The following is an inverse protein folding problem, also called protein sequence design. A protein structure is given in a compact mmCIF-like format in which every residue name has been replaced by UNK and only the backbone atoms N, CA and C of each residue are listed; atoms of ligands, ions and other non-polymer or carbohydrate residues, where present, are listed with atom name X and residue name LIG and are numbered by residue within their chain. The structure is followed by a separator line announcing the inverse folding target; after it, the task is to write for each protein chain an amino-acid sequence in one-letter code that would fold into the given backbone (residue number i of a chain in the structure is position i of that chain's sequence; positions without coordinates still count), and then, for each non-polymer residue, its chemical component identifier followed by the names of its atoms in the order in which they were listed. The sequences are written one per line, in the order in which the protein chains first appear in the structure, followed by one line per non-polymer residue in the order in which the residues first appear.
data_IF_585265355054
#
_entry.id   IF_585265355054
#
_cell.length_a   1.000
_cell.length_b   1.000
_cell.length_c   1.000
_cell.angle_alpha   90.00
_cell.angle_beta   90.00
_cell.angle_gamma   90.00
#
_symmetry.space_group_name_H-M   'P 1'
#
loop_
_entity.id
_entity.type
_entity.pdbx_description
1 polymer ?
#
# COMPACT_ATOMS: atom_id res chain seq x y z
N UNK A 1 -50.56 -9.24 -42.69
CA UNK A 1 -49.46 -9.29 -42.92
C UNK A 1 -49.14 -8.79 -41.67
N UNK A 2 -48.72 -9.42 -40.46
CA UNK A 2 -48.53 -9.20 -39.26
C UNK A 2 -47.44 -8.93 -38.68
N UNK A 3 -46.48 -7.86 -38.57
CA UNK A 3 -44.83 -8.34 -38.43
C UNK A 3 -45.07 -7.71 -37.15
N UNK A 4 -44.46 -8.88 -36.23
CA UNK A 4 -44.43 -8.95 -34.68
C UNK A 4 -42.43 -8.30 -34.50
N UNK A 5 -42.32 -7.22 -33.84
CA UNK A 5 -41.13 -7.01 -33.52
C UNK A 5 -41.47 -7.52 -31.87
N UNK A 6 -40.31 -8.43 -31.93
CA UNK A 6 -39.67 -8.94 -30.48
C UNK A 6 -38.62 -8.23 -30.24
N UNK A 7 -38.78 -7.22 -28.65
CA UNK A 7 -38.35 -6.72 -27.94
C UNK A 7 -37.43 -7.69 -27.24
N UNK A 8 -36.03 -8.25 -27.29
CA UNK A 8 -35.12 -8.31 -26.67
C UNK A 8 -34.87 -7.64 -25.49
N UNK A 9 -35.22 -7.72 -24.37
CA UNK A 9 -34.53 -7.50 -23.59
C UNK A 9 -33.63 -8.35 -23.05
N UNK A 10 -32.45 -7.69 -23.27
CA UNK A 10 -31.19 -7.95 -22.57
C UNK A 10 -31.01 -7.58 -21.44
N UNK A 11 -31.32 -8.71 -20.58
CA UNK A 11 -30.92 -8.86 -18.84
C UNK A 11 -29.35 -8.93 -19.11
N UNK A 12 -28.63 -7.61 -18.61
CA UNK A 12 -27.53 -7.50 -18.33
C UNK A 12 -27.33 -8.17 -16.82
N UNK A 13 -26.62 -9.72 -16.86
CA UNK A 13 -26.35 -9.68 -15.72
C UNK A 13 -25.13 -9.21 -14.86
N UNK A 14 -25.25 -8.42 -14.36
CA UNK A 14 -24.35 -7.80 -13.61
C UNK A 14 -23.56 -8.78 -12.54
N UNK A 15 -22.66 -9.60 -12.74
CA UNK A 15 -22.02 -10.77 -11.81
C UNK A 15 -21.57 -9.63 -11.24
N UNK A 16 -21.55 -8.78 -10.23
CA UNK A 16 -20.48 -7.96 -8.98
C UNK A 16 -20.33 -9.42 -8.54
N UNK A 17 -18.96 -9.81 -8.90
CA UNK A 17 -18.18 -10.49 -8.44
C UNK A 17 -17.45 -10.21 -7.35
N UNK A 18 -18.42 -10.04 -6.07
CA UNK A 18 -17.91 -10.33 -4.69
C UNK A 18 -16.55 -11.20 -4.41
N UNK A 19 -15.38 -10.16 -4.39
CA UNK A 19 -14.39 -11.06 -4.39
C UNK A 19 -14.13 -11.44 -3.01
N UNK A 20 -14.32 -12.58 -2.77
CA UNK A 20 -14.06 -13.00 -1.49
C UNK A 20 -12.51 -13.30 -1.10
N UNK A 21 -12.33 -11.91 -0.12
CA UNK A 21 -11.13 -12.27 0.40
C UNK A 21 -10.68 -13.22 1.05
N UNK A 22 -9.13 -14.06 0.27
CA UNK A 22 -9.00 -15.27 1.06
C UNK A 22 -8.57 -15.14 2.31
N UNK A 23 -9.16 -15.75 3.67
CA UNK A 23 -9.31 -15.70 5.05
C UNK A 23 -8.15 -16.23 5.51
N UNK A 24 -6.80 -16.84 4.56
CA UNK A 24 -6.10 -17.50 4.72
C UNK A 24 -4.94 -16.52 5.29
N UNK A 25 -3.35 -17.57 5.86
CA UNK A 25 -2.17 -16.84 6.27
C UNK A 25 -1.78 -16.33 4.82
N UNK A 26 -1.24 -15.08 4.61
CA UNK A 26 -0.56 -14.17 3.84
C UNK A 26 0.85 -14.48 3.66
N UNK A 27 1.69 -15.40 2.73
CA UNK A 27 2.39 -15.78 2.97
C UNK A 27 3.43 -15.31 1.97
N UNK A 28 4.77 -14.64 1.92
CA UNK A 28 5.59 -14.15 1.36
C UNK A 28 6.36 -14.89 -0.03
N UNK A 29 6.55 -14.52 -0.73
CA UNK A 29 7.71 -15.41 -2.15
C UNK A 29 8.56 -16.40 -1.18
N UNK A 30 9.22 -17.16 -1.52
CA UNK A 30 10.19 -18.49 -1.11
C UNK A 30 11.43 -17.03 -1.20
N UNK A 31 12.40 -17.33 0.11
CA UNK A 31 13.72 -16.98 -0.01
C UNK A 31 14.55 -17.64 -0.93
N UNK A 32 15.26 -17.15 -1.31
CA UNK A 32 16.63 -17.96 -1.74
C UNK A 32 17.88 -17.26 -1.50
N UNK A 33 17.55 -15.97 -1.29
CA UNK A 33 19.05 -15.54 -0.81
C UNK A 33 19.00 -14.46 0.65
N UNK A 34 20.32 -14.22 1.04
CA UNK A 34 20.62 -14.28 2.96
C UNK A 34 19.67 -12.30 2.69
N UNK A 35 18.79 -11.42 1.94
CA UNK A 35 19.05 -10.16 2.11
C UNK A 35 17.99 -9.86 2.75
N UNK A 36 18.36 -8.86 3.58
CA UNK A 36 16.71 -8.38 4.20
C UNK A 36 15.96 -7.61 3.28
N UNK A 37 14.66 -8.31 3.45
CA UNK A 37 13.64 -7.71 2.34
C UNK A 37 12.61 -7.18 3.08
N UNK A 38 12.86 -5.43 2.95
CA UNK A 38 11.45 -5.08 3.67
C UNK A 38 10.45 -4.01 3.04
N UNK A 39 9.48 -4.55 3.03
CA UNK A 39 7.93 -3.83 2.41
C UNK A 39 7.33 -2.53 2.80
N UNK A 40 7.75 -1.33 2.70
CA UNK A 40 6.93 -0.07 3.36
C UNK A 40 5.67 0.06 2.57
N UNK A 41 4.66 0.07 2.99
CA UNK A 41 2.95 0.09 2.72
C UNK A 41 2.79 1.52 3.17
N UNK A 42 2.98 2.98 2.10
CA UNK A 42 2.99 3.73 2.35
C UNK A 42 1.12 4.21 2.29
N UNK A 43 0.60 4.36 3.04
CA UNK A 43 -0.83 4.72 2.84
C UNK A 43 -0.78 6.27 3.50
N UNK A 44 0.07 6.54 3.91
CA UNK A 44 0.25 8.36 4.24
C UNK A 44 1.20 8.90 3.51
N UNK A 45 1.88 9.77 3.65
CA UNK A 45 2.74 10.66 2.31
C UNK A 45 3.75 10.70 3.66
N UNK A 46 4.80 10.03 2.80
CA UNK A 46 6.53 10.28 3.85
C UNK A 46 7.51 11.33 3.37
N UNK A 47 7.43 12.63 4.60
CA UNK A 47 7.62 13.43 3.64
C UNK A 47 8.86 14.26 5.27
N UNK A 48 8.34 14.00 6.20
CA UNK A 48 9.08 14.55 7.64
C UNK A 48 10.17 13.39 7.54
N UNK A 49 11.46 13.77 7.82
CA UNK A 49 12.63 13.28 8.18
C UNK A 49 12.77 12.63 9.48
N UNK A 50 12.07 12.64 10.62
CA UNK A 50 11.85 12.11 11.74
C UNK A 50 10.87 11.17 11.33
N UNK A 51 9.82 10.97 10.62
CA UNK A 51 9.00 9.65 10.43
C UNK A 51 10.32 8.87 9.47
N UNK A 52 11.07 9.04 8.52
CA UNK A 52 11.69 8.80 7.88
C UNK A 52 12.65 7.71 8.80
N UNK A 53 13.03 8.66 9.71
CA UNK A 53 14.44 7.65 10.80
C UNK A 53 13.43 6.95 11.51
N UNK A 54 12.74 7.40 11.69
CA UNK A 54 11.27 6.33 12.73
C UNK A 54 10.95 5.19 11.96
N UNK A 55 10.88 5.17 10.57
CA UNK A 55 10.50 4.33 9.60
C UNK A 55 11.72 3.35 9.35
N UNK A 56 13.07 3.71 9.25
CA UNK A 56 13.74 2.73 9.11
C UNK A 56 14.64 2.32 10.21
N UNK A 57 14.09 3.06 11.26
CA UNK A 57 14.53 2.31 12.57
C UNK A 57 14.28 1.34 12.96
N UNK A 58 12.43 1.23 12.65
CA UNK A 58 11.75 0.26 12.75
C UNK A 58 11.76 -1.09 11.95
N UNK A 59 12.12 -0.75 10.63
CA UNK A 59 12.87 -1.37 9.74
C UNK A 59 13.43 -2.85 9.61
N UNK A 60 14.52 -2.00 11.15
CA UNK A 60 15.96 -2.08 10.64
C UNK A 60 16.70 -2.04 9.84
N UNK A 61 16.62 -1.29 9.12
CA UNK A 61 17.09 -0.95 7.77
C UNK A 61 18.30 0.23 8.11
N UNK A 62 19.44 -0.35 7.58
CA UNK A 62 20.86 0.02 8.08
C UNK A 62 21.18 1.28 7.13
N UNK A 63 21.10 2.28 5.98
CA UNK A 63 21.54 2.74 5.12
C UNK A 63 22.73 2.22 4.69
N UNK A 64 23.53 3.43 4.39
CA UNK A 64 24.37 3.13 2.74
C UNK A 64 25.67 2.42 3.42
N UNK A 65 25.61 1.36 4.39
CA UNK A 65 26.66 -0.01 4.51
C UNK A 65 26.06 -1.18 4.19
N UNK A 66 25.05 -1.23 3.07
CA UNK A 66 24.18 -2.55 3.11
C UNK A 66 23.45 -2.76 1.56
N UNK A 67 24.62 -3.29 1.14
CA UNK A 67 24.28 -4.00 0.03
C UNK A 67 22.90 -5.53 0.13
N UNK A 68 23.01 -5.42 1.50
CA UNK A 68 22.28 -6.52 2.13
C UNK A 68 20.70 -6.31 2.37
N UNK A 69 20.46 -4.97 2.61
CA UNK A 69 18.97 -4.99 2.88
C UNK A 69 18.62 -4.16 1.13
N UNK A 70 17.20 -4.96 1.12
CA UNK A 70 16.55 -4.84 -0.28
C UNK A 70 14.89 -4.22 0.38
N UNK A 71 14.75 -2.59 -0.33
CA UNK A 71 13.61 -1.95 0.31
C UNK A 71 12.73 -1.52 -0.78
N UNK A 72 11.47 -2.12 -0.76
CA UNK A 72 10.14 -1.55 -1.44
C UNK A 72 9.30 -0.89 -1.41
N UNK A 73 8.53 0.20 -1.56
CA UNK A 73 7.89 1.04 -1.58
C UNK A 73 6.39 0.77 -2.33
N UNK A 74 5.21 0.52 -1.23
CA UNK A 74 3.83 0.13 -1.88
C UNK A 74 2.99 1.16 -1.66
N UNK A 75 2.85 1.94 -2.38
CA UNK A 75 1.66 3.15 -2.66
C UNK A 75 -0.09 2.51 -2.65
N UNK A 76 -0.71 2.05 -2.10
CA UNK A 76 -2.14 1.71 -2.36
C UNK A 76 -2.90 2.94 -2.99
N UNK A 77 -3.77 3.03 -3.95
CA UNK A 77 -4.12 3.72 -4.63
C UNK A 77 -5.49 4.15 -4.39
N UNK A 78 -5.82 4.65 -3.09
CA UNK A 78 -6.73 4.87 -1.90
C UNK A 78 -7.83 6.03 -2.52
N UNK A 79 -8.41 5.65 -3.23
CA UNK A 79 -9.90 6.40 -3.87
C UNK A 79 -10.59 7.26 -2.58
N UNK A 80 -10.68 8.55 -2.36
CA UNK A 80 -11.69 8.86 -0.99
C UNK A 80 -12.84 8.42 -1.03
N UNK A 81 -13.70 8.38 -0.15
CA UNK A 81 -14.81 8.39 0.29
C UNK A 81 -15.64 9.04 -0.39
N UNK A 82 -15.46 10.44 -0.95
CA UNK A 82 -16.52 11.36 -1.71
C UNK A 82 -15.65 11.46 -3.26
N UNK A 83 -14.44 10.54 -3.48
CA UNK A 83 -14.31 10.31 -5.08
C UNK A 83 -14.60 9.58 -5.89
N UNK A 84 -14.97 8.40 -4.72
CA UNK A 84 -16.05 6.86 -5.05
C UNK A 84 -17.24 7.58 -5.72
N UNK A 85 -17.70 8.81 -5.44
CA UNK A 85 -19.04 9.37 -6.71
C UNK A 85 -18.55 9.49 -7.90
N UNK A 86 -17.57 10.04 -7.83
CA UNK A 86 -16.85 10.82 -9.05
C UNK A 86 -16.48 10.58 -10.26
N UNK A 87 -16.39 8.44 -10.00
CA UNK A 87 -15.44 7.74 -10.49
C UNK A 87 -14.24 8.02 -11.46
N UNK A 88 -13.47 8.47 -10.02
CA UNK A 88 -11.96 9.27 -10.72
C UNK A 88 -10.86 8.35 -10.26
N UNK A 89 -10.89 7.39 -10.79
CA UNK A 89 -9.82 6.38 -10.81
C UNK A 89 -8.06 7.14 -11.04
N UNK A 90 -8.40 7.74 -12.05
CA UNK A 90 -7.34 8.55 -12.49
C UNK A 90 -6.72 9.48 -11.25
N UNK A 91 -7.70 10.03 -11.08
CA UNK A 91 -7.19 11.02 -9.85
C UNK A 91 -6.24 10.68 -8.39
N UNK A 92 -7.00 9.01 -8.13
CA UNK A 92 -6.55 8.52 -7.20
C UNK A 92 -5.14 8.19 -7.23
N UNK A 93 -5.30 7.40 -8.79
CA UNK A 93 -3.65 7.04 -9.19
C UNK A 93 -2.76 8.07 -9.26
N UNK A 94 -2.95 9.03 -9.72
CA UNK A 94 -1.98 10.47 -10.06
C UNK A 94 -1.57 10.68 -8.57
N UNK A 95 -2.87 10.62 -7.25
CA UNK A 95 -2.50 10.91 -5.73
C UNK A 95 -1.41 9.49 -5.35
N UNK A 96 -1.35 8.82 -5.45
CA UNK A 96 -1.07 7.56 -5.22
C UNK A 96 0.79 7.71 -5.75
N UNK A 97 0.91 7.80 -7.34
CA UNK A 97 2.16 8.46 -7.88
C UNK A 97 2.83 9.67 -7.16
N UNK A 98 1.76 10.39 -7.08
CA UNK A 98 2.71 11.85 -5.60
C UNK A 98 3.50 11.13 -4.66
N UNK A 99 2.54 10.63 -3.65
CA UNK A 99 2.87 10.17 -2.76
C UNK A 99 3.98 9.59 -2.53
N UNK A 100 3.88 8.19 -3.86
CA UNK A 100 4.78 7.55 -4.51
C UNK A 100 6.30 8.11 -3.95
N UNK A 101 6.40 9.08 -5.06
CA UNK A 101 7.75 10.16 -5.86
C UNK A 101 7.98 10.81 -4.36
N UNK A 102 7.50 11.17 -3.49
CA UNK A 102 7.35 12.46 -2.06
C UNK A 102 8.27 11.19 -1.45
N UNK A 103 7.80 9.74 -0.90
CA UNK A 103 8.19 8.56 0.11
C UNK A 103 9.17 8.26 -0.48
N UNK A 104 9.62 7.76 -1.82
CA UNK A 104 10.93 7.39 -2.04
C UNK A 104 11.88 8.58 -2.11
N UNK A 105 11.66 10.31 -2.40
CA UNK A 105 12.72 10.86 -2.32
C UNK A 105 13.10 11.36 -0.96
N UNK A 106 12.11 11.47 0.06
CA UNK A 106 12.64 11.54 1.37
C UNK A 106 13.30 10.20 1.88
N UNK A 107 13.50 9.28 1.22
CA UNK A 107 13.70 7.72 1.61
C UNK A 107 15.45 7.68 1.09
N UNK A 108 15.28 8.49 -0.22
CA UNK A 108 16.66 8.69 -0.99
C UNK A 108 17.47 9.61 -0.22
N UNK A 109 17.27 10.78 0.04
CA UNK A 109 17.44 11.55 1.43
C UNK A 109 18.49 10.84 2.88
N UNK A 110 17.46 10.41 3.01
CA UNK A 110 18.00 9.59 4.29
C UNK A 110 19.32 8.26 3.95
N UNK A 111 19.57 8.07 2.58
CA UNK A 111 20.52 7.17 1.80
C UNK A 111 20.11 6.00 1.63
N UNK A 112 18.51 5.96 1.81
CA UNK A 112 18.06 4.52 1.07
C UNK A 112 17.66 4.24 -0.05
N UNK A 113 18.15 3.56 -0.70
CA UNK A 113 17.98 3.38 -1.91
C UNK A 113 16.43 1.98 -2.31
N UNK A 114 15.20 2.69 -2.57
CA UNK A 114 13.60 1.98 -2.93
C UNK A 114 13.36 1.57 -4.24
N UNK A 115 12.83 0.31 -4.39
CA UNK A 115 12.01 0.23 -5.56
C UNK A 115 11.13 0.75 -5.20
N UNK A 116 9.52 1.28 -6.17
CA UNK A 116 8.43 1.74 -5.87
C UNK A 116 7.66 0.89 -6.93
N UNK A 117 5.95 0.74 -6.42
CA UNK A 117 4.80 0.58 -6.78
C UNK A 117 3.84 1.37 -6.31
N UNK A 118 2.80 1.12 -7.13
CA UNK A 118 1.51 1.43 -6.69
C UNK A 118 0.65 0.29 -6.69
N UNK A 119 0.06 -0.14 -5.56
CA UNK A 119 -0.85 -1.25 -5.78
C UNK A 119 -2.40 -1.12 -5.58
N UNK A 120 -3.45 -2.21 -5.06
CA UNK A 120 -4.88 -1.67 -5.60
C UNK A 120 -5.32 -0.92 -3.92
N UNK A 121 -6.32 -0.29 -4.12
CA UNK A 121 -7.03 0.73 -3.39
C UNK A 121 -6.43 0.26 -1.94
N UNK A 122 -7.26 -1.48 -1.98
CA UNK A 122 -7.34 -2.25 -0.74
C UNK A 122 -5.91 -2.50 -0.06
N UNK A 123 -5.45 -2.02 1.10
CA UNK A 123 -4.42 -1.89 1.52
C UNK A 123 -3.89 -3.34 1.76
N UNK A 124 -4.65 -4.19 2.35
CA UNK A 124 -4.82 -5.85 3.10
C UNK A 124 -4.16 -6.61 1.37
N UNK A 125 -5.55 -6.47 0.00
CA UNK A 125 -4.76 -6.83 -0.96
C UNK A 125 -3.54 -6.48 -1.69
N UNK A 126 -3.17 -4.86 -1.77
CA UNK A 126 -1.92 -4.47 -1.99
C UNK A 126 -0.86 -5.44 -1.65
N UNK A 127 -0.92 -5.19 -0.37
CA UNK A 127 0.14 -5.76 0.34
C UNK A 127 0.33 -7.46 0.23
N UNK A 128 -0.93 -8.12 -0.02
CA UNK A 128 -0.74 -9.82 -0.40
C UNK A 128 -0.74 -10.19 -1.96
N UNK A 129 -1.18 -9.07 -2.86
CA UNK A 129 -0.59 -9.45 -4.54
C UNK A 129 1.27 -8.81 -4.33
N UNK A 130 1.53 -7.90 -3.69
CA UNK A 130 2.92 -7.46 -3.48
C UNK A 130 4.11 -8.93 -3.03
N UNK A 131 3.53 -9.81 -1.74
CA UNK A 131 3.96 -10.07 -1.57
C UNK A 131 4.00 -11.81 -2.44
N UNK A 132 3.16 -11.90 -3.18
CA UNK A 132 3.27 -13.06 -4.14
C UNK A 132 4.76 -12.97 -5.27
N UNK A 133 5.17 -11.63 -5.37
CA UNK A 133 6.64 -11.27 -6.13
C UNK A 133 7.75 -10.92 -5.16
N UNK A 134 7.22 -10.73 -4.41
CA UNK A 134 8.13 -10.09 -3.07
C UNK A 134 8.76 -10.66 -1.94
N UNK A 135 9.89 -11.25 -1.89
CA UNK A 135 9.41 -12.48 -0.64
C UNK A 135 10.41 -11.50 0.81
N UNK A 136 9.11 -10.62 1.26
CA UNK A 136 9.41 -9.52 2.12
C UNK A 136 9.23 -10.56 3.78
N UNK A 137 10.46 -9.77 4.63
CA UNK A 137 10.63 -10.44 5.95
C UNK A 137 10.26 -9.70 6.95
N UNK A 138 9.97 -8.17 6.54
CA UNK A 138 9.47 -7.29 7.39
C UNK A 138 8.72 -6.76 6.44
N UNK A 139 7.57 -6.10 7.06
CA UNK A 139 6.49 -5.30 6.61
C UNK A 139 6.22 -3.74 7.61
N UNK A 140 6.12 -2.57 6.93
CA UNK A 140 5.91 -1.88 8.09
C UNK A 140 4.65 -1.16 7.14
N UNK A 141 3.68 -0.84 8.18
CA UNK A 141 2.48 0.02 7.35
C UNK A 141 2.67 1.62 7.70
N UNK A 142 2.88 2.31 7.27
CA UNK A 142 2.89 3.91 7.41
C UNK A 142 1.39 4.53 6.82
N UNK A 143 0.97 5.25 8.07
CA UNK A 143 -0.43 5.62 7.92
C UNK A 143 -0.36 7.21 8.42
N UNK A 144 -1.04 8.07 7.84
CA UNK A 144 -1.68 9.21 8.61
C UNK A 144 -2.53 9.07 9.59
N UNK A 145 -2.88 10.04 10.17
CA UNK A 145 -3.91 10.43 11.16
C UNK A 145 -5.32 10.43 10.73
N UNK A 146 -6.09 9.90 11.42
CA UNK A 146 -7.77 9.25 10.48
C UNK A 146 -7.68 8.51 9.32
N UNK A 147 -6.32 8.05 9.10
CA UNK A 147 -6.74 6.75 7.55
C UNK A 147 -7.32 5.59 8.53
N UNK A 148 -8.19 4.75 7.06
CA UNK A 148 -8.91 3.39 7.74
C UNK A 148 -7.99 2.71 7.72
N UNK A 149 -6.43 2.88 7.97
CA UNK A 149 -5.30 2.08 8.04
C UNK A 149 -5.17 0.87 9.28
N UNK A 150 -5.80 1.28 10.37
CA UNK A 150 -6.05 0.77 11.27
C UNK A 150 -7.15 -0.76 11.50
N UNK A 151 -7.63 -0.94 10.70
CA UNK A 151 -8.51 -2.03 10.06
C UNK A 151 -7.71 -2.45 9.56
N UNK A 152 -7.19 -2.18 8.51
CA UNK A 152 -5.96 -2.78 7.32
C UNK A 152 -4.87 -3.35 8.62
N UNK A 153 -4.32 -2.97 9.06
CA UNK A 153 -3.57 -3.30 10.40
C UNK A 153 -3.33 -4.10 11.10
N UNK A 154 -4.66 -4.17 11.61
CA UNK A 154 -5.54 -5.46 12.44
C UNK A 154 -5.69 -7.02 11.62
N UNK A 155 -5.79 -6.90 10.39
CA UNK A 155 -5.87 -7.73 9.36
C UNK A 155 -4.36 -8.19 9.24
N UNK A 156 -3.43 -7.41 8.76
CA UNK A 156 -2.44 -8.02 8.53
C UNK A 156 -1.42 -8.57 9.38
N UNK A 157 -1.19 -7.48 11.02
CA UNK A 157 -1.04 -8.53 12.08
C UNK A 157 -1.34 -9.90 12.25
N UNK A 158 -2.68 -10.19 12.05
CA UNK A 158 -2.97 -11.70 11.99
C UNK A 158 -2.55 -12.61 11.53
N UNK A 159 -2.45 -11.83 10.31
CA UNK A 159 -2.54 -12.98 9.10
C UNK A 159 -0.72 -13.10 8.12
N UNK A 160 -0.06 -11.56 8.27
CA UNK A 160 1.29 -12.02 8.05
C UNK A 160 1.78 -12.89 8.82
N UNK A 161 3.13 -13.65 7.78
CA UNK A 161 3.97 -14.97 8.57
C UNK A 161 5.13 -13.90 8.71
N UNK A 162 5.33 -12.35 8.25
CA UNK A 162 6.58 -11.53 8.27
C UNK A 162 6.37 -10.93 9.57
N UNK A 163 7.52 -10.18 9.82
CA UNK A 163 7.53 -9.12 11.18
C UNK A 163 6.66 -8.06 10.50
N UNK A 164 5.95 -7.61 11.12
CA UNK A 164 4.78 -6.83 11.13
C UNK A 164 4.82 -5.23 11.82
N UNK A 165 5.15 -3.92 11.28
CA UNK A 165 4.61 -2.94 12.53
C UNK A 165 4.36 -1.93 11.91
N UNK A 166 3.30 -0.78 12.32
CA UNK A 166 2.48 0.38 12.28
C UNK A 166 3.07 1.55 12.85
N UNK A 167 3.63 2.39 11.58
CA UNK A 167 3.83 3.46 12.76
C UNK A 167 2.73 4.80 11.82
N UNK A 168 2.36 5.39 12.68
CA UNK A 168 1.63 6.64 12.44
C UNK A 168 2.05 7.48 11.92
N UNK A 169 2.63 8.40 11.34
CA UNK A 169 3.06 9.51 11.06
C UNK A 169 2.49 10.46 11.99
N UNK A 170 3.30 11.62 12.09
CA UNK A 170 3.28 12.54 13.28
C UNK A 170 2.53 13.84 12.60
N UNK A 171 1.46 14.69 12.75
CA UNK A 171 1.37 15.87 12.04
C UNK A 171 2.33 16.70 12.37
N UNK A 172 2.19 17.13 11.00
CA UNK A 172 3.27 18.19 10.48
C UNK A 172 3.10 19.41 11.50
N UNK A 173 4.41 20.20 11.22
CA UNK A 173 3.94 21.51 12.43
C UNK A 173 2.92 22.47 11.42
N UNK A 174 3.34 22.49 10.31
CA UNK A 174 2.37 23.36 9.56
C UNK A 174 0.76 22.93 9.61
N UNK A 175 0.38 21.94 10.25
CA UNK A 175 -0.98 21.56 9.97
C UNK A 175 -1.21 22.02 11.24
N UNK A 176 -0.85 22.10 12.68
CA UNK A 176 -0.60 22.66 14.21
C UNK A 176 -1.02 24.25 14.03
N UNK A 177 -0.52 24.79 13.30
CA UNK A 177 -0.45 26.24 13.16
C UNK A 177 -1.60 26.88 11.81
N UNK A 178 -2.49 26.34 11.94
CA UNK A 178 -3.61 26.82 10.65
C UNK A 178 -4.89 26.48 11.57
#
# INVERSE_FOLDING_TARGET
MGVAIGAFAAVGLVVIAIRQRPEGPIVSADRRDAKHHVLIVAAGGVEDPIDVARITRVAGIRGDDGDEDEVRVLVPARIGFLDRWASDVEDARHRAQQRLVMTVAALAKAGVAAEARVGDEDIVQAVEDQLQSYPATEVVLVSGEGDDAEEAAGELRSRLRAEFHHVELSRSEAERRS
#
